data_IF_486562779637
#
_entry.id   IF_486562779637
#
_cell.length_a   1.000
_cell.length_b   1.000
_cell.length_c   1.000
_cell.angle_alpha   90.00
_cell.angle_beta   90.00
_cell.angle_gamma   90.00
#
_symmetry.space_group_name_H-M   'P 1'
#
loop_
_entity.id
_entity.type
_entity.pdbx_description
1 polymer ?
#
# COMPACT_ATOMS: atom_id res chain seq x y z
N UNK A 1 -23.42 11.57 12.57
CA UNK A 1 -24.46 11.09 13.19
C UNK A 1 -24.42 9.26 12.93
N UNK A 2 -24.28 8.42 11.93
CA UNK A 2 -24.52 7.31 12.09
C UNK A 2 -24.03 6.39 12.94
N UNK A 3 -22.44 6.61 12.94
CA UNK A 3 -21.77 6.18 14.62
C UNK A 3 -22.95 6.08 15.86
N UNK A 4 -23.15 7.55 16.45
CA UNK A 4 -23.87 7.55 17.18
C UNK A 4 -25.48 6.64 17.44
N UNK A 5 -25.89 6.56 16.32
CA UNK A 5 -27.02 6.13 16.01
C UNK A 5 -26.73 4.36 15.99
N UNK A 6 -25.64 3.62 15.46
CA UNK A 6 -25.40 2.08 15.49
C UNK A 6 -24.88 1.98 16.70
N UNK A 7 -24.11 3.17 18.02
CA UNK A 7 -23.43 2.62 18.99
C UNK A 7 -22.30 1.68 18.94
N UNK A 8 -21.51 1.32 18.70
CA UNK A 8 -20.29 0.34 18.32
C UNK A 8 -19.79 0.23 19.51
N UNK A 9 -19.47 -0.74 20.10
CA UNK A 9 -18.42 -1.15 21.00
C UNK A 9 -17.07 -0.94 20.39
N UNK A 10 -17.03 -1.14 19.14
CA UNK A 10 -15.23 -0.96 18.56
C UNK A 10 -15.82 -0.21 16.79
N UNK A 11 -15.14 0.93 16.60
CA UNK A 11 -14.43 1.27 14.92
C UNK A 11 -13.39 1.00 14.73
N UNK A 12 -13.73 -0.03 13.85
CA UNK A 12 -12.51 -0.65 12.68
C UNK A 12 -11.97 0.46 11.79
N UNK A 13 -10.82 0.85 11.56
CA UNK A 13 -10.45 2.01 10.28
C UNK A 13 -9.61 1.65 9.27
N UNK A 14 -9.25 1.70 8.26
CA UNK A 14 -8.73 0.89 6.90
C UNK A 14 -7.87 2.17 6.88
N UNK A 15 -8.42 2.51 5.58
CA UNK A 15 -7.77 4.12 4.73
C UNK A 15 -8.49 5.01 5.05
N UNK A 16 -8.26 6.07 5.28
CA UNK A 16 -8.86 7.41 5.57
C UNK A 16 -8.38 8.54 4.94
N UNK A 17 -7.30 8.48 3.69
CA UNK A 17 -6.70 9.39 2.94
C UNK A 17 -7.79 9.76 2.11
N UNK A 18 -6.93 10.48 0.81
CA UNK A 18 -7.88 10.81 -0.75
C UNK A 18 -9.02 11.49 -0.80
N UNK A 19 -8.87 12.21 0.37
CA UNK A 19 -10.36 13.04 0.39
C UNK A 19 -11.61 12.09 0.92
N UNK A 20 -11.41 10.91 1.39
CA UNK A 20 -12.72 9.85 1.63
C UNK A 20 -13.47 10.26 2.66
N UNK A 21 -12.87 10.66 3.53
CA UNK A 21 -13.30 11.72 5.12
C UNK A 21 -12.42 12.75 5.44
N UNK A 22 -13.12 13.35 5.98
CA UNK A 22 -12.51 15.01 7.06
C UNK A 22 -11.96 14.06 8.28
N UNK A 23 -10.78 13.18 8.24
CA UNK A 23 -10.40 13.10 9.32
C UNK A 23 -10.25 14.04 10.76
N UNK A 24 -9.77 14.89 10.69
CA UNK A 24 -9.75 15.72 11.88
C UNK A 24 -11.09 15.84 12.84
N UNK A 25 -12.13 16.33 11.92
CA UNK A 25 -13.53 16.08 12.83
C UNK A 25 -14.00 14.58 12.89
N UNK A 26 -13.17 13.47 12.43
CA UNK A 26 -14.29 12.73 12.66
C UNK A 26 -13.21 11.46 14.09
N UNK A 27 -12.05 12.19 14.13
CA UNK A 27 -11.39 11.85 15.37
C UNK A 27 -11.72 12.84 16.59
N UNK A 28 -12.02 13.71 16.00
CA UNK A 28 -12.61 14.79 17.65
C UNK A 28 -13.22 14.57 17.98
N UNK A 29 -14.43 14.09 17.45
CA UNK A 29 -15.92 13.64 17.52
C UNK A 29 -15.92 12.02 18.15
N UNK A 30 -15.23 11.23 17.98
CA UNK A 30 -14.63 9.88 18.02
C UNK A 30 -14.64 10.25 19.59
N UNK A 31 -13.08 10.97 19.57
CA UNK A 31 -12.14 11.38 20.78
C UNK A 31 -13.56 11.56 22.56
N UNK A 32 -14.78 11.81 21.75
CA UNK A 32 -15.97 12.74 22.80
C UNK A 32 -16.82 11.28 23.18
N UNK A 33 -16.30 9.91 22.14
CA UNK A 33 -17.39 8.96 22.85
C UNK A 33 -16.03 7.70 23.16
N UNK A 34 -16.77 7.47 23.95
CA UNK A 34 -15.95 6.29 25.20
C UNK A 34 -15.87 5.00 23.99
N UNK A 35 -15.04 4.87 22.70
CA UNK A 35 -15.31 3.91 22.38
C UNK A 35 -13.62 3.18 22.11
N UNK A 36 -13.72 1.71 22.15
CA UNK A 36 -12.20 1.07 21.66
C UNK A 36 -11.99 1.71 19.82
N UNK A 37 -10.88 2.15 19.44
CA UNK A 37 -10.46 2.39 17.84
C UNK A 37 -9.48 1.18 17.99
N UNK A 38 -9.58 0.69 16.39
CA UNK A 38 -8.81 -0.25 16.05
C UNK A 38 -8.50 0.14 14.61
N UNK A 39 -7.25 0.28 14.34
CA UNK A 39 -6.79 1.07 12.76
C UNK A 39 -5.95 -0.18 11.93
N UNK A 40 -6.05 -0.03 11.33
CA UNK A 40 -5.28 -1.63 10.17
C UNK A 40 -4.93 -0.29 9.13
N UNK A 41 -3.19 0.03 9.70
CA UNK A 41 -2.18 0.40 8.36
C UNK A 41 -1.75 -0.12 7.23
N UNK A 42 -2.24 -0.11 6.14
CA UNK A 42 -1.77 -0.45 4.77
C UNK A 42 -0.82 0.73 4.01
N UNK A 43 -0.39 2.05 4.78
CA UNK A 43 1.20 2.56 4.21
C UNK A 43 1.32 3.73 5.57
N UNK A 44 1.90 4.21 5.13
CA UNK A 44 2.83 4.89 6.23
C UNK A 44 1.98 6.33 6.32
N UNK A 45 0.71 6.62 5.97
CA UNK A 45 0.12 8.06 5.41
C UNK A 45 -0.29 8.74 7.03
N UNK A 46 -0.38 7.57 7.94
CA UNK A 46 -1.37 7.93 9.49
C UNK A 46 -0.04 8.71 10.31
N UNK A 47 1.21 8.02 10.08
CA UNK A 47 2.08 9.25 10.83
C UNK A 47 3.16 9.99 9.83
N UNK A 48 2.40 10.09 8.59
CA UNK A 48 3.43 11.22 7.97
C UNK A 48 3.12 12.50 7.86
N UNK A 49 3.50 13.34 7.25
CA UNK A 49 2.99 14.98 6.71
C UNK A 49 1.87 14.64 5.33
N UNK A 50 1.49 13.67 4.39
CA UNK A 50 0.78 12.96 3.88
C UNK A 50 1.11 11.90 2.73
N UNK A 51 2.39 11.94 2.92
CA UNK A 51 2.79 10.35 2.03
C UNK A 51 2.48 9.18 2.23
N UNK A 52 1.84 8.47 1.34
CA UNK A 52 1.97 7.17 1.25
C UNK A 52 2.98 6.20 1.48
N UNK A 53 4.05 6.25 0.96
CA UNK A 53 4.82 5.80 0.72
C UNK A 53 6.34 6.47 0.68
N UNK A 54 7.55 6.22 1.57
CA UNK A 54 8.95 6.91 1.60
C UNK A 54 10.08 6.26 1.60
N UNK A 55 9.99 4.89 0.99
CA UNK A 55 11.07 3.70 0.97
C UNK A 55 11.55 4.28 -0.45
N UNK A 56 11.16 4.84 -1.38
CA UNK A 56 11.54 5.23 -2.63
C UNK A 56 13.02 6.49 -2.50
N UNK A 57 12.15 7.79 -1.27
CA UNK A 57 13.67 8.48 -1.01
C UNK A 57 14.16 8.55 -0.05
N UNK A 58 14.50 7.29 0.58
CA UNK A 58 14.63 6.80 1.88
C UNK A 58 14.84 8.13 3.19
N UNK A 59 13.34 8.37 2.58
CA UNK A 59 13.18 10.00 3.78
C UNK A 59 12.99 8.98 5.56
N UNK A 60 12.98 10.30 6.37
CA UNK A 60 13.27 9.41 8.10
C UNK A 60 12.24 10.95 8.37
N UNK A 61 12.43 11.98 7.91
CA UNK A 61 11.84 13.36 8.07
C UNK A 61 10.46 12.89 9.27
N UNK A 62 9.22 12.20 8.95
CA UNK A 62 8.15 11.58 9.81
C UNK A 62 8.69 11.29 11.08
N UNK A 63 9.84 10.83 11.99
CA UNK A 63 10.42 10.77 13.01
C UNK A 63 10.25 12.25 13.77
N UNK A 64 10.72 13.29 13.63
CA UNK A 64 10.99 14.33 14.10
C UNK A 64 9.92 15.90 13.53
N UNK A 65 8.91 14.93 12.61
CA UNK A 65 8.05 16.16 11.81
C UNK A 65 8.09 16.61 10.43
N UNK A 66 8.15 15.74 9.71
CA UNK A 66 8.24 16.10 8.09
C UNK A 66 8.98 17.60 7.64
N UNK A 67 9.98 17.99 8.32
CA UNK A 67 10.32 19.46 7.28
C UNK A 67 11.36 18.61 6.34
N UNK A 68 11.27 19.54 5.58
CA UNK A 68 11.76 19.70 4.05
C UNK A 68 11.60 18.52 2.90
N UNK A 69 9.98 18.39 2.65
CA UNK A 69 9.85 17.01 2.40
C UNK A 69 10.16 16.82 0.77
N UNK A 70 11.15 15.71 0.63
CA UNK A 70 11.56 15.32 -0.65
C UNK A 70 10.54 15.26 -1.72
N UNK A 71 9.16 14.92 -1.63
CA UNK A 71 8.19 14.14 -2.24
C UNK A 71 7.78 15.63 -3.31
N UNK A 72 7.52 15.20 -4.51
CA UNK A 72 6.90 16.08 -5.58
C UNK A 72 5.33 16.14 -5.16
N UNK A 73 4.37 17.13 -5.43
CA UNK A 73 3.46 17.64 -5.15
C UNK A 73 2.08 16.13 -5.32
N UNK A 74 2.40 15.26 -6.10
CA UNK A 74 1.86 14.04 -7.24
C UNK A 74 1.66 12.81 -5.98
N UNK A 75 3.08 12.75 -5.35
CA UNK A 75 4.05 11.97 -4.21
C UNK A 75 3.20 11.68 -2.97
N UNK A 76 2.17 13.25 -2.59
CA UNK A 76 1.78 13.07 -0.94
C UNK A 76 0.49 13.55 -1.56
N UNK A 77 -0.47 13.33 -0.36
CA UNK A 77 -2.11 13.79 -0.05
C UNK A 77 -1.70 14.99 0.69
N UNK A 78 -2.06 16.63 -0.28
CA UNK A 78 -1.92 17.78 -0.04
C UNK A 78 -0.53 18.11 -0.60
N UNK A 79 0.01 18.88 0.62
CA UNK A 79 1.12 19.54 -0.26
C UNK A 79 2.54 19.44 0.52
N UNK A 80 3.52 19.13 -0.41
CA UNK A 80 4.89 19.15 0.60
C UNK A 80 5.24 20.43 1.18
N UNK A 81 4.79 21.53 0.98
CA UNK A 81 4.90 22.62 1.41
C UNK A 81 4.20 22.59 2.73
N UNK A 82 3.56 21.65 2.65
CA UNK A 82 2.69 21.93 4.45
C UNK A 82 3.01 20.72 5.04
N UNK A 83 3.75 19.92 4.34
CA UNK A 83 4.04 18.67 5.33
C UNK A 83 4.27 18.69 6.88
N UNK A 84 4.95 19.43 6.79
CA UNK A 84 5.24 19.62 8.37
C UNK A 84 3.95 20.03 9.03
N UNK A 85 3.06 20.59 8.95
CA UNK A 85 2.14 21.41 9.56
C UNK A 85 0.99 20.14 9.26
N UNK A 86 0.94 19.75 8.45
CA UNK A 86 0.18 18.16 8.57
C UNK A 86 0.73 17.01 9.40
N UNK A 87 1.62 17.00 9.31
CA UNK A 87 2.35 15.56 10.72
C UNK A 87 1.55 16.49 11.97
N UNK A 88 2.25 17.53 12.37
CA UNK A 88 2.17 18.37 14.02
C UNK A 88 0.52 18.13 13.99
N UNK A 89 -0.46 18.41 13.03
CA UNK A 89 -2.01 18.09 13.42
C UNK A 89 -2.55 16.75 13.67
N UNK A 90 -2.03 15.60 12.73
CA UNK A 90 -2.19 14.63 12.97
C UNK A 90 -1.17 13.76 14.25
N UNK A 91 0.11 14.40 14.50
CA UNK A 91 0.15 14.03 15.78
C UNK A 91 -0.41 14.80 17.34
N UNK A 92 -0.97 15.41 17.17
CA UNK A 92 -1.53 16.13 18.13
C UNK A 92 -2.94 15.62 18.29
N UNK A 93 -3.76 15.51 17.01
CA UNK A 93 -4.71 14.68 17.06
C UNK A 93 -5.08 13.00 17.96
N UNK A 94 -3.47 11.78 16.96
CA UNK A 94 -3.66 10.91 17.03
C UNK A 94 -2.78 10.46 18.44
N UNK A 95 -1.74 11.01 19.07
CA UNK A 95 -1.51 10.43 20.01
C UNK A 95 -2.44 11.07 21.26
N UNK A 96 -3.58 11.53 21.88
CA UNK A 96 -3.91 11.83 22.54
C UNK A 96 -4.99 10.83 22.07
N UNK A 97 -5.01 9.82 21.56
CA UNK A 97 -6.08 8.90 21.22
C UNK A 97 -5.65 7.15 22.15
N UNK A 98 -6.27 7.46 23.41
CA UNK A 98 -5.56 6.22 24.76
C UNK A 98 -6.10 5.09 24.17
N UNK A 99 -7.49 4.81 23.58
CA UNK A 99 -8.53 3.48 23.13
C UNK A 99 -7.69 3.22 21.97
N UNK A 100 -6.81 3.89 20.87
CA UNK A 100 -6.50 3.57 19.88
C UNK A 100 -5.45 2.04 19.82
N UNK A 101 -5.83 0.99 18.72
CA UNK A 101 -4.69 -0.21 18.73
C UNK A 101 -4.36 -0.01 17.20
N UNK A 102 -3.18 -0.50 16.90
CA UNK A 102 -2.73 0.02 15.62
C UNK A 102 -2.56 -1.91 15.20
N UNK A 103 -3.39 -1.77 13.78
CA UNK A 103 -2.58 -3.11 13.20
C UNK A 103 -1.72 -2.83 11.98
N UNK A 104 -0.89 -3.58 12.22
CA UNK A 104 -0.09 -3.20 10.61
C UNK A 104 0.02 -4.45 9.90
N UNK A 105 -0.03 -4.58 8.27
CA UNK A 105 0.35 -5.47 7.94
C UNK A 105 1.42 -6.09 7.36
N UNK A 106 2.47 -6.01 8.10
CA UNK A 106 4.01 -6.07 7.46
C UNK A 106 4.80 -5.79 9.29
N UNK A 107 5.79 -6.13 9.34
CA UNK A 107 7.02 -6.30 10.27
C UNK A 107 7.48 -4.87 9.95
N UNK A 108 7.74 -4.87 8.91
CA UNK A 108 8.17 -3.54 8.20
C UNK A 108 7.36 -2.63 8.74
N UNK A 109 6.64 -2.41 8.35
CA UNK A 109 5.67 -1.33 8.60
C UNK A 109 4.99 -0.89 10.18
N UNK A 110 5.26 -2.08 10.98
CA UNK A 110 5.13 -1.86 12.74
C UNK A 110 6.54 -1.30 12.95
N UNK A 111 7.75 -1.59 12.22
CA UNK A 111 8.47 -1.18 12.57
C UNK A 111 8.54 0.37 12.36
N UNK A 112 8.25 0.87 11.24
CA UNK A 112 8.07 2.01 10.66
C UNK A 112 7.48 3.01 12.07
N UNK A 113 6.29 2.73 12.30
CA UNK A 113 5.15 3.13 13.07
C UNK A 113 5.97 3.20 14.66
N UNK A 114 6.57 2.23 15.16
CA UNK A 114 7.81 1.76 16.31
C UNK A 114 8.79 3.23 16.08
N UNK A 115 8.86 3.96 15.42
CA UNK A 115 9.80 5.25 15.27
C UNK A 115 8.75 6.37 14.58
N UNK A 116 7.68 6.38 14.98
CA UNK A 116 6.85 7.58 14.79
C UNK A 116 6.11 8.15 16.20
N UNK A 117 5.69 9.14 15.93
CA UNK A 117 4.97 9.79 17.41
C UNK A 117 4.00 8.98 17.72
N UNK A 118 3.14 7.37 17.29
CA UNK A 118 2.50 6.28 17.99
C UNK A 118 3.11 5.20 18.14
N UNK A 119 4.23 5.64 18.64
CA UNK A 119 5.32 4.46 19.34
C UNK A 119 4.71 4.14 20.43
N UNK A 120 4.22 4.92 21.27
CA UNK A 120 3.11 4.02 22.36
C UNK A 120 2.10 3.64 22.17
N UNK A 121 1.30 3.56 21.36
CA UNK A 121 0.13 2.95 21.11
C UNK A 121 0.53 1.26 20.62
N UNK A 122 -0.49 0.41 21.65
CA UNK A 122 -0.64 -1.16 20.98
C UNK A 122 -0.45 -1.27 19.62
N UNK A 123 0.73 -2.13 19.21
CA UNK A 123 0.93 -2.28 17.92
C UNK A 123 1.19 -3.96 17.44
N UNK A 124 0.36 -4.46 16.76
CA UNK A 124 0.09 -5.90 16.03
C UNK A 124 0.17 -6.22 14.96
N UNK A 125 0.75 -6.98 14.86
CA UNK A 125 1.20 -7.40 13.16
C UNK A 125 0.12 -8.57 12.40
N UNK A 126 -1.15 -7.94 11.75
CA UNK A 126 -1.91 -9.24 10.95
C UNK A 126 -1.67 -8.88 9.62
N UNK A 127 -1.52 -9.68 9.34
CA UNK A 127 -1.20 -10.00 7.63
C UNK A 127 -2.02 -9.76 6.97
N UNK A 128 -2.54 -9.31 5.54
CA UNK A 128 -3.45 -9.20 4.61
C UNK A 128 -4.09 -10.70 4.24
N UNK A 129 -5.39 -11.12 4.63
CA UNK A 129 -5.63 -12.56 4.34
C UNK A 129 -5.78 -12.80 3.29
N UNK A 130 -6.09 -13.50 2.64
CA UNK A 130 -6.22 -14.40 1.06
C UNK A 130 -7.05 -15.53 1.73
N UNK A 131 -8.22 -15.60 0.44
CA UNK A 131 -9.04 -16.68 -0.12
C UNK A 131 -8.31 -18.08 0.03
N UNK A 132 -8.46 -19.31 0.90
CA UNK A 132 -7.54 -20.90 0.74
C UNK A 132 -8.91 -21.60 -0.31
N UNK A 133 -9.99 -20.98 -0.32
CA UNK A 133 -10.64 -22.19 -0.75
C UNK A 133 -10.86 -21.95 -2.40
N UNK A 134 -10.47 -21.24 -3.07
CA UNK A 134 -9.97 -20.88 -4.65
C UNK A 134 -9.62 -22.64 -5.01
N UNK A 135 -10.77 -22.68 -5.62
CA UNK A 135 -10.76 -23.77 -6.58
C UNK A 135 -9.30 -23.79 -7.81
N UNK A 136 -9.27 -25.19 -7.88
CA UNK A 136 -7.81 -24.72 -9.24
C UNK A 136 -8.37 -24.28 -10.20
N UNK A 137 -7.85 -23.43 -10.62
CA UNK A 137 -8.18 -22.48 -11.82
C UNK A 137 -7.71 -23.53 -13.19
N UNK A 138 -8.67 -24.05 -14.21
CA UNK A 138 -7.85 -25.05 -14.79
C UNK A 138 -7.40 -24.06 -15.73
N UNK A 139 -6.02 -23.95 -16.14
CA UNK A 139 -5.75 -22.96 -17.60
C UNK A 139 -5.13 -23.45 -18.22
N UNK A 140 -5.42 -25.10 -18.83
CA UNK A 140 -4.71 -25.46 -19.53
C UNK A 140 -5.49 -25.03 -21.08
N UNK A 141 -6.83 -25.01 -21.21
CA UNK A 141 -7.25 -24.17 -22.51
C UNK A 141 -7.08 -22.76 -22.93
N UNK A 142 -6.45 -22.11 -21.76
CA UNK A 142 -6.21 -20.46 -22.06
C UNK A 142 -5.56 -20.24 -23.01
N UNK A 143 -6.09 -19.30 -24.16
CA UNK A 143 -5.34 -19.09 -25.15
C UNK A 143 -3.92 -18.26 -25.06
N UNK A 144 -3.47 -17.52 -24.21
CA UNK A 144 -2.80 -17.14 -23.85
C UNK A 144 -1.65 -18.05 -23.20
N UNK A 145 -2.15 -19.04 -22.81
CA UNK A 145 -0.69 -19.81 -22.03
C UNK A 145 -0.19 -21.20 -23.95
N UNK A 146 -1.42 -21.45 -24.33
CA UNK A 146 -1.31 -22.04 -25.53
C UNK A 146 -0.06 -21.35 -26.80
N UNK A 147 -0.78 -19.91 -26.51
CA UNK A 147 0.27 -19.11 -27.32
C UNK A 147 1.66 -18.72 -26.99
N UNK A 148 1.77 -19.10 -25.95
CA UNK A 148 3.21 -18.08 -25.68
C UNK A 148 3.62 -19.54 -25.53
N UNK A 149 4.90 -19.47 -25.93
CA UNK A 149 6.64 -20.77 -25.94
C UNK A 149 6.87 -20.56 -24.81
N UNK A 150 6.21 -21.22 -23.27
CA UNK A 150 6.70 -21.39 -22.29
C UNK A 150 6.50 -23.03 -21.74
N UNK A 151 6.87 -23.60 -22.56
CA UNK A 151 6.98 -25.10 -22.40
C UNK A 151 8.45 -25.32 -22.13
N UNK A 152 8.93 -25.99 -21.04
CA UNK A 152 10.00 -25.97 -21.03
C UNK A 152 10.96 -24.55 -19.85
N UNK A 153 10.00 -23.60 -20.19
CA UNK A 153 11.12 -22.64 -19.60
C UNK A 153 10.87 -22.38 -18.10
N UNK A 154 11.35 -21.88 -17.37
CA UNK A 154 11.02 -21.58 -16.03
C UNK A 154 10.58 -19.85 -15.86
N UNK A 155 9.28 -20.07 -14.64
CA UNK A 155 8.62 -19.18 -15.16
C UNK A 155 8.44 -18.52 -14.14
N UNK A 156 9.20 -17.11 -14.05
CA UNK A 156 8.76 -16.30 -12.74
C UNK A 156 7.60 -14.94 -13.11
N UNK A 157 6.91 -15.55 -12.11
CA UNK A 157 5.28 -14.34 -11.87
C UNK A 157 5.87 -12.77 -10.82
N UNK A 158 5.35 -12.05 -11.77
CA UNK A 158 4.92 -10.96 -10.90
C UNK A 158 3.60 -10.45 -11.13
N UNK A 159 3.07 -9.91 -9.79
CA UNK A 159 1.57 -9.34 -9.73
C UNK A 159 1.88 -8.02 -9.41
N UNK A 160 0.96 -6.80 -10.44
CA UNK A 160 0.64 -5.39 -10.12
C UNK A 160 -0.55 -4.65 -10.14
N UNK A 161 -0.94 -3.94 -9.45
CA UNK A 161 -2.16 -3.53 -10.36
C UNK A 161 -2.48 -2.62 -11.80
N UNK A 162 -1.01 -1.89 -11.30
CA UNK A 162 -0.62 -0.89 -12.31
C UNK A 162 0.50 -1.27 -12.59
N UNK A 163 1.62 -1.58 -13.65
CA UNK A 163 3.37 -1.70 -13.44
C UNK A 163 3.30 -0.41 -13.88
N UNK A 164 4.63 0.32 -13.15
CA UNK A 164 5.16 1.54 -13.31
C UNK A 164 6.61 1.23 -12.40
N UNK A 165 6.98 2.39 -12.60
CA UNK A 165 8.64 2.71 -12.08
C UNK A 165 9.15 2.54 -10.39
N UNK A 166 7.73 2.64 -9.96
CA UNK A 166 7.22 2.23 -8.33
C UNK A 166 7.04 0.87 -8.19
N UNK A 167 6.99 0.42 -9.23
CA UNK A 167 6.77 -1.42 -8.78
C UNK A 167 7.57 -1.99 -9.55
N UNK A 168 8.70 -1.69 -9.92
CA UNK A 168 10.09 -1.59 -10.44
C UNK A 168 9.93 -2.61 -11.78
N UNK A 169 9.21 -1.98 -12.53
CA UNK A 169 8.93 -2.25 -14.15
C UNK A 169 9.96 -2.50 -15.07
N UNK A 170 11.24 -1.04 -14.63
CA UNK A 170 12.05 -1.26 -15.20
C UNK A 170 13.22 -2.85 -14.99
N UNK A 171 13.46 -2.83 -13.33
CA UNK A 171 14.00 -4.11 -12.74
C UNK A 171 13.66 -5.52 -13.37
N UNK A 172 12.26 -5.38 -13.56
CA UNK A 172 12.00 -6.47 -14.18
C UNK A 172 12.19 -7.23 -15.77
N UNK A 173 12.31 -5.94 -15.89
CA UNK A 173 12.99 -6.02 -17.76
C UNK A 173 14.63 -6.17 -17.57
N UNK A 174 15.23 -5.76 -16.74
CA UNK A 174 16.68 -5.89 -16.84
C UNK A 174 17.01 -7.36 -16.38
N UNK A 175 16.16 -7.75 -15.26
CA UNK A 175 16.70 -9.34 -15.24
C UNK A 175 15.99 -10.12 -15.72
N UNK A 176 14.82 -10.06 -17.05
CA UNK A 176 14.54 -10.67 -17.80
C UNK A 176 16.00 -10.48 -18.63
N UNK A 177 15.94 -9.28 -19.28
CA UNK A 177 17.30 -10.10 -20.08
C UNK A 177 18.61 -10.34 -19.50
N UNK A 178 18.64 -10.73 -18.56
CA UNK A 178 19.97 -10.81 -17.70
C UNK A 178 19.77 -12.70 -17.67
N UNK A 179 18.69 -13.16 -17.39
CA UNK A 179 18.28 -14.30 -16.98
C UNK A 179 17.83 -14.85 -18.68
N UNK A 180 18.07 -14.69 -19.80
CA UNK A 180 18.11 -14.99 -21.24
C UNK A 180 16.57 -15.52 -21.15
N UNK A 181 16.79 -16.30 -22.36
CA UNK A 181 15.87 -17.02 -22.89
C UNK A 181 15.00 -18.96 -22.48
N UNK A 182 16.05 -18.99 -20.81
CA UNK A 182 15.44 -20.36 -20.53
C UNK A 182 14.58 -20.07 -19.37
N UNK A 183 14.29 -18.56 -19.42
CA UNK A 183 13.16 -18.27 -18.74
C UNK A 183 12.40 -17.24 -18.96
N UNK A 184 11.10 -16.92 -18.33
CA UNK A 184 9.85 -16.46 -19.18
C UNK A 184 9.25 -15.64 -17.71
N UNK A 185 9.07 -14.02 -17.68
CA UNK A 185 8.84 -13.68 -16.95
C UNK A 185 7.29 -13.25 -17.54
N UNK A 186 6.34 -13.42 -16.75
CA UNK A 186 4.89 -13.14 -16.91
C UNK A 186 4.62 -12.10 -15.94
N UNK A 187 4.55 -10.77 -16.43
CA UNK A 187 3.76 -9.88 -15.63
C UNK A 187 2.18 -9.44 -15.93
N UNK A 188 1.71 -9.79 -14.78
CA UNK A 188 0.03 -9.35 -14.47
C UNK A 188 -0.20 -8.42 -13.88
N UNK A 189 -1.33 -7.57 -14.87
CA UNK A 189 -2.12 -6.21 -14.74
C UNK A 189 -1.50 -5.26 -15.67
N UNK A 190 -1.94 -3.73 -15.34
CA UNK A 190 -2.26 -2.67 -16.56
C UNK A 190 -0.40 -2.46 -16.33
N UNK A 191 -0.36 -2.22 -18.01
CA UNK A 191 0.68 -1.55 -17.93
C UNK A 191 0.82 -0.46 -19.17
N UNK A 192 1.15 0.60 -18.23
CA UNK A 192 1.01 1.82 -19.16
C UNK A 192 2.15 2.07 -19.38
N UNK A 193 3.36 1.56 -19.35
CA UNK A 193 5.39 2.09 -20.58
C UNK A 193 4.57 1.97 -21.27
N UNK A 194 4.57 3.11 -22.52
CA UNK A 194 4.30 3.73 -23.45
C UNK A 194 5.87 3.52 -23.80
N UNK A 195 6.78 3.42 -23.89
CA UNK A 195 7.94 3.81 -24.01
C UNK A 195 9.01 2.72 -24.06
N UNK A 196 8.69 1.60 -23.51
CA UNK A 196 9.73 0.25 -23.60
C UNK A 196 9.74 -0.80 -24.77
N UNK A 197 10.80 -1.15 -25.44
CA UNK A 197 10.17 -2.34 -26.06
C UNK A 197 10.82 -3.74 -24.90
N UNK A 198 9.35 -4.45 -25.01
CA UNK A 198 9.30 -5.59 -24.11
C UNK A 198 10.49 -6.24 -24.28
N UNK A 199 11.33 -7.17 -23.59
CA UNK A 199 12.07 -7.93 -23.48
C UNK A 199 11.35 -9.30 -24.42
N UNK A 200 11.99 -10.21 -25.37
CA UNK A 200 10.97 -11.19 -26.09
C UNK A 200 10.30 -12.25 -25.13
N UNK A 201 11.31 -12.35 -23.89
CA UNK A 201 11.44 -13.53 -22.54
C UNK A 201 10.23 -13.00 -21.74
N UNK A 202 9.42 -11.79 -22.14
CA UNK A 202 8.74 -10.84 -21.08
C UNK A 202 7.34 -11.28 -21.42
N UNK A 203 6.05 -11.86 -20.81
CA UNK A 203 4.61 -12.15 -21.23
C UNK A 203 4.09 -11.38 -20.39
N UNK A 204 3.16 -9.81 -21.47
CA UNK A 204 2.48 -9.32 -20.62
C UNK A 204 0.81 -9.95 -20.47
N UNK A 205 0.62 -10.23 -19.32
CA UNK A 205 -0.70 -10.89 -18.82
C UNK A 205 -2.13 -10.21 -18.85
N UNK A 206 -1.79 -8.87 -18.58
CA UNK A 206 -2.54 -7.77 -18.46
C UNK A 206 -3.57 -8.14 -17.01
N UNK A 207 -4.49 -7.49 -17.03
CA UNK A 207 -5.36 -6.94 -16.13
C UNK A 207 -6.35 -7.94 -15.82
N UNK A 208 -6.30 -9.13 -14.45
CA UNK A 208 -7.61 -9.91 -14.35
C UNK A 208 -8.33 -9.47 -13.17
N UNK A 209 -9.36 -9.13 -13.78
CA UNK A 209 -10.29 -9.28 -12.50
C UNK A 209 -10.27 -10.19 -11.79
N UNK A 210 -10.28 -9.85 -9.91
CA UNK A 210 -10.86 -10.81 -9.54
C UNK A 210 -12.47 -11.34 -9.62
N UNK A 211 -12.97 -12.14 -9.94
CA UNK A 211 -13.83 -12.97 -9.48
C UNK A 211 -14.22 -13.19 -8.42
N UNK A 212 -14.80 -12.48 -7.77
CA UNK A 212 -14.96 -12.78 -5.82
C UNK A 212 -16.40 -13.86 -6.36
#
# INVERSE_FOLDING_TARGET
>A
KKVKEFSPSIVHFHVLHSGLIHYEYLFRKLKEMNIQFVWTFHDVWAFTGGCYHFSKVGCKNYIDGCNSCPKSPEEIDGSPFKANRTWKKKKELFSDLNNLNIVTVSNWLASQVKQSFLSDKNIEVIYNGYPTNKNKIDISNDSRVLHADITNKFILLAVANLWGEDKGISMAYQLALELGNEFCLILVGKNDVKSKTTPENVLLWGYEPNEL
#
